data_IF_287986504572
#
_entry.id   IF_287986504572
#
_cell.length_a   1.000
_cell.length_b   1.000
_cell.length_c   1.000
_cell.angle_alpha   90.00
_cell.angle_beta   90.00
_cell.angle_gamma   90.00
#
_symmetry.space_group_name_H-M   'P 1'
#
loop_
_entity.id
_entity.type
_entity.pdbx_description
1 polymer ?
#
# COMPACT_ATOMS: atom_id res chain seq x y z
N UNK A 1 0.99 -16.40 -20.29
CA UNK A 1 1.45 -15.23 -19.56
C UNK A 1 2.57 -14.67 -19.06
N UNK A 2 2.81 -13.54 -19.43
CA UNK A 2 4.07 -12.77 -19.20
C UNK A 2 3.95 -11.90 -17.77
N UNK A 3 4.89 -12.01 -16.80
CA UNK A 3 4.87 -11.53 -15.50
C UNK A 3 5.63 -10.18 -15.52
N UNK A 4 5.72 -8.95 -15.34
CA UNK A 4 6.60 -7.74 -14.60
C UNK A 4 6.55 -7.32 -13.60
N UNK A 5 7.50 -6.43 -12.93
CA UNK A 5 7.98 -6.18 -11.49
C UNK A 5 8.07 -5.00 -11.41
N UNK A 6 7.56 -4.14 -12.39
CA UNK A 6 7.47 -2.43 -12.27
C UNK A 6 6.34 -2.01 -12.89
N UNK A 7 5.27 -1.38 -12.69
CA UNK A 7 4.45 -0.39 -13.30
C UNK A 7 4.50 1.24 -13.04
N UNK A 8 4.75 2.02 -14.30
CA UNK A 8 4.46 3.48 -14.30
C UNK A 8 3.39 3.71 -14.66
N UNK A 9 2.42 4.83 -13.35
CA UNK A 9 1.25 5.65 -12.99
C UNK A 9 1.44 6.72 -13.11
N UNK A 10 1.30 7.07 -14.44
CA UNK A 10 0.87 8.58 -14.82
C UNK A 10 -0.64 9.42 -14.04
N UNK A 11 0.10 10.67 -13.27
CA UNK A 11 -1.55 11.25 -13.29
C UNK A 11 -1.10 12.64 -12.96
N UNK A 12 -2.83 13.34 -12.78
CA UNK A 12 -2.21 14.85 -12.85
C UNK A 12 -2.62 14.97 -11.05
N UNK A 13 -1.15 16.10 -10.79
CA UNK A 13 -1.55 15.72 -9.50
C UNK A 13 -2.28 17.29 -8.95
N UNK A 14 -3.27 16.72 -7.83
CA UNK A 14 -4.26 17.78 -7.59
C UNK A 14 -3.73 19.04 -6.53
N UNK A 15 -2.34 19.09 -6.18
CA UNK A 15 -1.58 20.16 -5.26
C UNK A 15 -1.24 21.03 -5.98
N UNK A 16 -0.87 20.73 -7.48
CA UNK A 16 0.11 21.51 -7.96
C UNK A 16 -0.35 21.32 -9.61
N UNK A 17 -1.28 20.97 -10.16
CA UNK A 17 -2.04 20.75 -11.04
C UNK A 17 -0.96 20.07 -12.28
N UNK A 18 -0.19 19.15 -12.02
CA UNK A 18 1.38 19.23 -13.21
C UNK A 18 0.84 17.46 -12.97
N UNK A 19 1.57 16.97 -14.41
CA UNK A 19 1.72 15.41 -14.67
C UNK A 19 2.65 15.27 -13.62
N UNK A 20 2.60 14.25 -12.80
CA UNK A 20 3.46 13.16 -12.39
C UNK A 20 3.33 11.91 -12.75
N UNK A 21 4.35 11.21 -12.03
CA UNK A 21 4.34 9.37 -12.60
C UNK A 21 5.11 9.27 -11.26
N UNK A 22 4.63 7.81 -11.10
CA UNK A 22 4.96 6.79 -9.88
C UNK A 22 5.53 5.56 -10.44
N UNK A 23 6.75 5.23 -9.81
CA UNK A 23 7.01 4.14 -9.77
C UNK A 23 6.77 2.56 -9.42
N UNK A 24 5.69 2.13 -9.52
CA UNK A 24 5.27 0.89 -8.69
C UNK A 24 5.84 0.08 -8.58
N UNK A 25 6.14 -0.75 -7.72
CA UNK A 25 7.24 -2.11 -7.62
C UNK A 25 6.12 -3.19 -7.06
N UNK A 26 6.59 -4.69 -7.45
CA UNK A 26 6.00 -5.85 -7.13
C UNK A 26 7.06 -7.03 -6.74
N UNK A 27 8.06 -6.60 -6.27
CA UNK A 27 9.20 -7.50 -6.47
C UNK A 27 9.55 -8.10 -5.19
N UNK A 28 9.72 -9.55 -5.44
CA UNK A 28 9.68 -10.36 -4.35
C UNK A 28 11.51 -10.43 -4.10
N UNK A 29 12.68 -10.29 -4.38
CA UNK A 29 13.62 -9.74 -4.16
C UNK A 29 14.15 -8.50 -4.69
N UNK A 30 14.27 -7.52 -3.41
CA UNK A 30 14.70 -6.35 -3.73
C UNK A 30 15.39 -5.81 -2.49
N UNK A 31 16.64 -5.69 -2.96
CA UNK A 31 17.78 -5.81 -1.88
C UNK A 31 17.29 -6.80 -0.77
N UNK A 32 17.08 -8.13 -1.17
CA UNK A 32 16.96 -8.78 -0.16
C UNK A 32 15.92 -9.17 0.68
N UNK A 33 15.28 -7.96 0.55
CA UNK A 33 13.62 -7.73 1.06
C UNK A 33 12.61 -7.94 -0.28
N UNK A 34 11.31 -8.36 0.26
CA UNK A 34 10.32 -8.12 -0.63
C UNK A 34 9.48 -6.70 -0.46
N UNK A 35 9.81 -6.28 -2.02
CA UNK A 35 9.09 -4.87 -2.02
C UNK A 35 7.56 -4.71 -2.76
N UNK A 36 6.57 -4.68 -2.19
CA UNK A 36 5.14 -4.64 -2.74
C UNK A 36 4.31 -3.28 -2.35
N UNK A 37 4.79 -2.19 -3.47
CA UNK A 37 4.35 -0.73 -3.27
C UNK A 37 2.48 -1.25 -3.58
N UNK A 38 2.06 0.23 -2.70
CA UNK A 38 0.83 0.12 -2.42
C UNK A 38 0.07 1.26 -3.23
N UNK A 39 -0.83 1.01 -3.77
CA UNK A 39 -1.62 1.51 -4.59
C UNK A 39 -2.65 2.40 -4.59
N UNK A 40 -3.37 3.75 -5.12
CA UNK A 40 -5.00 3.89 -4.40
C UNK A 40 -5.51 3.89 -5.97
N UNK A 41 -6.93 3.24 -5.82
CA UNK A 41 -7.97 3.06 -6.82
C UNK A 41 -9.14 3.83 -7.24
N UNK A 42 -9.41 4.02 -8.69
CA UNK A 42 -10.57 5.21 -8.69
C UNK A 42 -11.37 3.86 -8.25
N UNK A 43 -12.15 4.85 -7.47
CA UNK A 43 -13.81 4.43 -6.52
C UNK A 43 -15.11 5.24 -6.51
N UNK A 44 -15.62 4.90 -7.52
CA UNK A 44 -16.81 5.77 -7.75
C UNK A 44 -17.86 6.12 -6.68
N UNK A 45 -16.87 5.38 -5.49
CA UNK A 45 -17.75 6.46 -4.40
C UNK A 45 -16.35 6.96 -3.39
N UNK A 46 -16.91 7.86 -2.59
CA UNK A 46 -16.00 9.30 -1.55
C UNK A 46 -14.63 8.42 -0.62
N UNK A 47 -14.76 7.03 -0.60
CA UNK A 47 -14.04 6.05 -0.18
C UNK A 47 -12.92 5.52 -1.11
N UNK A 48 -11.36 6.32 -0.93
CA UNK A 48 -9.98 6.21 -1.45
C UNK A 48 -10.05 4.23 -1.71
N UNK A 49 -10.14 3.25 -2.66
CA UNK A 49 -10.37 1.71 -2.46
C UNK A 49 -8.54 2.30 -2.71
N UNK A 50 -7.75 1.17 -1.70
CA UNK A 50 -6.51 1.17 -1.43
C UNK A 50 -6.24 -0.54 -1.84
N UNK A 51 -5.10 -0.86 -2.57
CA UNK A 51 -4.67 -2.00 -2.09
C UNK A 51 -3.01 -2.02 -2.31
N UNK A 52 -2.46 -3.25 -2.38
CA UNK A 52 -1.24 -4.08 -1.91
C UNK A 52 -0.82 -4.64 -3.53
N UNK A 53 0.29 -3.97 -4.49
CA UNK A 53 0.62 -4.64 -5.53
C UNK A 53 1.13 -5.74 -5.30
N UNK A 54 0.60 -7.35 -6.05
CA UNK A 54 0.93 -8.74 -5.69
C UNK A 54 1.68 -9.35 -6.93
N UNK A 55 1.13 -9.00 -8.16
CA UNK A 55 1.48 -9.62 -9.22
C UNK A 55 1.00 -8.81 -10.70
N UNK A 56 1.84 -8.01 -11.62
CA UNK A 56 1.70 -7.60 -12.54
C UNK A 56 1.84 -8.58 -13.86
N UNK A 57 0.36 -8.92 -14.72
CA UNK A 57 0.60 -9.77 -15.47
C UNK A 57 -0.20 -9.28 -16.99
N UNK A 58 0.89 -9.82 -18.38
CA UNK A 58 0.54 -9.60 -19.57
C UNK A 58 -0.24 -11.11 -19.55
N UNK A 59 -1.31 -11.33 -20.15
CA UNK A 59 -2.24 -12.08 -20.46
C UNK A 59 -2.62 -12.28 -22.65
N UNK A 60 -2.17 -13.27 -23.01
CA UNK A 60 -2.71 -13.53 -24.13
C UNK A 60 -3.98 -14.41 -24.33
N UNK A 61 -4.76 -13.38 -24.62
CA UNK A 61 -6.12 -14.24 -24.82
C UNK A 61 -6.26 -15.40 -25.89
N UNK A 62 -6.72 -16.80 -25.46
CA UNK A 62 -6.55 -18.07 -26.56
C UNK A 62 -7.74 -17.70 -27.51
N UNK A 63 -8.55 -17.03 -27.12
CA UNK A 63 -9.65 -17.06 -28.00
C UNK A 63 -9.65 -16.01 -29.12
N UNK A 64 -9.02 -14.92 -29.25
CA UNK A 64 -9.09 -13.29 -29.96
C UNK A 64 -7.75 -13.37 -30.10
N UNK A 65 -6.91 -13.68 -29.48
CA UNK A 65 -4.99 -13.63 -29.75
C UNK A 65 -4.63 -12.13 -29.04
N UNK A 66 -5.73 -11.32 -28.77
CA UNK A 66 -5.49 -10.52 -27.87
C UNK A 66 -4.75 -10.42 -26.61
N UNK A 67 -4.15 -9.24 -26.46
CA UNK A 67 -3.37 -8.86 -24.98
C UNK A 67 -3.74 -8.12 -24.29
N UNK A 68 -4.02 -8.52 -22.63
CA UNK A 68 -4.56 -7.81 -22.21
C UNK A 68 -3.68 -7.56 -20.91
N UNK A 69 -3.67 -6.65 -20.01
CA UNK A 69 -3.05 -6.44 -19.03
C UNK A 69 -3.80 -6.52 -17.67
N UNK A 70 -3.23 -7.21 -16.64
CA UNK A 70 -4.09 -7.33 -15.26
C UNK A 70 -2.79 -7.17 -14.00
N UNK A 71 -3.56 -6.38 -13.25
CA UNK A 71 -3.07 -6.42 -11.99
C UNK A 71 -3.62 -7.20 -10.98
N UNK A 72 -2.73 -8.04 -9.96
CA UNK A 72 -3.55 -8.69 -8.63
C UNK A 72 -2.93 -8.02 -7.76
N UNK A 73 -4.05 -7.81 -6.59
CA UNK A 73 -3.14 -7.22 -5.75
C UNK A 73 -4.03 -7.48 -4.29
N UNK A 74 -3.64 -7.61 -3.44
CA UNK A 74 -4.93 -7.29 -2.48
C UNK A 74 -5.23 -6.31 -1.49
N UNK A 75 -6.64 -6.28 -1.13
CA UNK A 75 -7.36 -5.40 -0.97
C UNK A 75 -6.81 -4.45 0.60
N UNK A 76 -7.05 -3.24 0.86
CA UNK A 76 -7.20 -2.76 2.00
C UNK A 76 -8.27 -2.15 2.48
N UNK A 77 -9.09 -2.52 3.33
CA UNK A 77 -10.55 -1.96 3.80
C UNK A 77 -10.27 -1.68 5.06
N UNK A 78 -10.94 -0.15 5.17
CA UNK A 78 -11.32 0.33 6.16
C UNK A 78 -11.60 -0.40 7.05
N UNK A 79 -10.61 -0.48 8.57
CA UNK A 79 -11.26 -1.12 9.83
C UNK A 79 -11.62 -0.20 10.57
N UNK A 80 -13.32 -0.50 11.04
CA UNK A 80 -13.67 0.45 11.60
C UNK A 80 -13.45 1.05 13.25
N UNK A 81 -13.38 1.93 13.79
CA UNK A 81 -12.82 2.26 14.56
C UNK A 81 -13.46 1.58 16.19
N UNK A 82 -14.87 1.09 16.20
CA UNK A 82 -15.33 0.48 16.72
C UNK A 82 -15.03 -1.44 16.68
N UNK A 83 -14.25 -1.40 16.12
CA UNK A 83 -13.04 -2.52 16.03
C UNK A 83 -12.02 -3.01 16.83
N UNK A 84 -11.26 -1.54 16.27
CA UNK A 84 -9.84 -1.39 17.04
C UNK A 84 -9.49 -0.24 16.98
N UNK A 85 -9.08 1.04 18.06
CA UNK A 85 -8.38 1.99 17.91
C UNK A 85 -7.18 2.27 18.48
N UNK A 86 -6.32 2.40 17.48
CA UNK A 86 -4.66 2.95 17.50
C UNK A 86 -4.63 3.38 18.85
N UNK A 87 -4.22 3.37 19.93
CA UNK A 87 -3.36 4.44 20.65
C UNK A 87 -3.24 6.19 20.10
N UNK A 88 -2.33 5.85 18.81
CA UNK A 88 -1.91 6.94 18.20
C UNK A 88 -2.66 7.75 17.71
N UNK A 89 -4.39 7.01 17.73
CA UNK A 89 -5.32 7.39 16.71
C UNK A 89 -5.36 9.35 16.60
N UNK A 90 -4.70 10.03 15.61
CA UNK A 90 -5.48 11.43 15.62
C UNK A 90 -6.44 11.47 14.36
N UNK A 91 -6.81 12.83 14.31
CA UNK A 91 -7.88 13.35 13.79
C UNK A 91 -7.79 13.44 11.95
N UNK A 92 -8.35 12.17 11.62
CA UNK A 92 -7.85 12.07 10.06
C UNK A 92 -7.26 10.70 9.72
N UNK A 93 -6.99 10.29 10.72
CA UNK A 93 -6.09 8.99 11.04
C UNK A 93 -6.83 8.11 10.31
N UNK A 94 -6.78 7.54 8.83
CA UNK A 94 -7.64 6.26 8.83
C UNK A 94 -6.95 5.11 9.33
N UNK A 95 -7.40 3.55 9.82
CA UNK A 95 -6.49 2.45 9.43
C UNK A 95 -7.35 1.42 8.61
N UNK A 96 -6.42 0.49 7.70
CA UNK A 96 -7.13 -0.33 7.03
C UNK A 96 -6.10 -1.39 7.90
N UNK A 97 -7.12 -2.83 7.64
CA UNK A 97 -6.74 -3.81 7.42
C UNK A 97 -6.74 -4.23 5.97
N UNK A 98 -5.10 -5.14 5.67
CA UNK A 98 -4.83 -5.68 4.16
C UNK A 98 -5.54 -7.34 4.76
N UNK A 99 -6.27 -7.68 2.92
CA UNK A 99 -7.04 -9.07 3.22
C UNK A 99 -5.70 -9.94 2.72
N UNK A 100 -6.28 -10.95 2.60
CA UNK A 100 -5.40 -12.08 2.04
C UNK A 100 -5.99 -12.24 0.76
N UNK A 101 -7.06 -12.42 0.34
CA UNK A 101 -7.66 -12.23 -1.00
C UNK A 101 -6.91 -11.82 -1.92
N UNK A 102 -6.45 -12.23 -2.90
CA UNK A 102 -6.09 -11.51 -4.66
C UNK A 102 -7.36 -11.15 -5.07
N UNK A 103 -7.42 -10.11 -5.44
CA UNK A 103 -8.86 -9.46 -6.22
C UNK A 103 -7.66 -9.16 -7.42
N UNK A 104 -8.27 -9.09 -9.24
CA UNK A 104 -7.55 -8.41 -10.34
C UNK A 104 -8.27 -7.42 -10.77
N UNK A 105 -7.36 -6.51 -11.03
CA UNK A 105 -8.27 -5.13 -11.63
C UNK A 105 -7.10 -4.91 -12.85
N UNK A 106 -8.27 -3.86 -13.48
CA UNK A 106 -7.38 -3.69 -14.54
C UNK A 106 -6.46 -2.26 -14.01
N UNK A 107 -5.65 -1.75 -15.44
CA UNK A 107 -4.21 -1.24 -14.42
C UNK A 107 -4.53 0.31 -14.67
N UNK A 108 -5.57 0.75 -15.55
CA UNK A 108 -5.83 2.01 -15.51
C UNK A 108 -7.34 2.32 -14.42
N UNK A 109 -7.42 1.57 -13.54
CA UNK A 109 -7.98 1.94 -12.45
C UNK A 109 -7.26 2.30 -11.18
N UNK A 110 -5.63 2.32 -11.70
CA UNK A 110 -4.83 2.44 -10.78
C UNK A 110 -4.59 4.02 -10.99
N UNK A 111 -4.94 4.75 -9.22
CA UNK A 111 -4.52 6.41 -9.92
C UNK A 111 -3.17 6.84 -9.70
N UNK A 112 -3.07 6.31 -8.88
CA UNK A 112 -1.23 7.14 -7.76
C UNK A 112 -0.83 6.21 -7.12
N UNK A 113 0.17 5.69 -6.96
CA UNK A 113 1.17 5.07 -5.70
C UNK A 113 0.35 5.78 -4.14
N UNK A 114 0.09 4.65 -3.12
CA UNK A 114 -0.21 5.20 -1.82
C UNK A 114 0.53 4.72 -1.14
N UNK A 115 0.71 5.85 0.05
CA UNK A 115 1.81 4.93 0.95
C UNK A 115 1.23 4.56 2.47
N UNK A 116 1.50 3.57 2.76
CA UNK A 116 0.99 2.72 4.36
C UNK A 116 2.18 2.25 5.48
N UNK A 117 1.79 2.82 6.36
CA UNK A 117 2.93 1.68 7.43
C UNK A 117 2.52 1.26 8.40
N UNK A 118 2.91 0.13 9.01
CA UNK A 118 1.82 -0.87 10.00
C UNK A 118 1.12 0.02 11.00
N UNK A 119 0.09 -0.19 11.72
CA UNK A 119 -0.24 0.34 12.72
C UNK A 119 0.28 0.03 13.69
N UNK A 120 0.56 0.81 14.91
CA UNK A 120 1.52 0.70 16.44
C UNK A 120 0.53 -0.48 17.16
N UNK A 121 1.42 -1.03 17.89
CA UNK A 121 0.21 -2.15 18.92
C UNK A 121 -0.75 -2.70 18.73
N UNK A 122 -1.39 -2.41 16.75
CA UNK A 122 -2.24 -3.11 16.70
C UNK A 122 -2.71 -4.80 15.91
N UNK A 123 -3.68 -4.96 15.52
CA UNK A 123 -4.03 -6.25 14.89
C UNK A 123 -2.52 -6.61 14.10
N UNK A 124 -2.11 -7.88 13.46
CA UNK A 124 -1.23 -7.85 12.25
C UNK A 124 -2.38 -7.58 11.31
N UNK A 125 -1.38 -6.94 9.91
CA UNK A 125 -1.98 -6.48 8.92
C UNK A 125 -2.86 -4.94 8.93
N UNK A 126 -2.92 -4.50 10.41
CA UNK A 126 -3.21 -3.35 10.60
C UNK A 126 -2.54 -1.96 10.04
N UNK A 127 -2.90 -1.39 9.27
CA UNK A 127 -1.79 -0.11 8.33
C UNK A 127 -2.81 1.32 8.32
N UNK A 128 -1.94 2.24 8.53
CA UNK A 128 -2.39 3.92 8.35
C UNK A 128 -2.28 3.88 6.88
N UNK A 129 -3.28 4.77 6.23
CA UNK A 129 -2.95 5.36 5.16
C UNK A 129 -1.89 6.90 4.95
N UNK A 130 -1.29 7.14 4.31
CA UNK A 130 -0.29 8.22 4.24
C UNK A 130 -0.81 9.49 3.33
N UNK A 131 -1.30 9.92 3.17
CA UNK A 131 -1.14 11.05 2.42
C UNK A 131 -1.19 12.35 2.29
N UNK A 132 -0.07 12.42 3.43
CA UNK A 132 0.59 13.77 3.30
C UNK A 132 1.96 13.57 3.38
N UNK A 133 2.70 14.62 2.69
CA UNK A 133 4.55 14.59 2.78
C UNK A 133 4.54 14.58 4.00
N UNK A 134 5.66 14.42 4.02
CA UNK A 134 6.07 14.00 5.69
C UNK A 134 5.25 13.59 7.02
N UNK A 135 4.43 12.79 6.41
CA UNK A 135 3.47 11.96 7.33
C UNK A 135 4.14 10.63 7.60
N UNK A 136 5.09 9.96 6.98
CA UNK A 136 5.98 8.47 7.00
C UNK A 136 7.36 8.73 8.03
N UNK A 137 7.83 9.99 8.21
CA UNK A 137 8.48 10.20 9.02
C UNK A 137 7.99 10.40 10.33
N UNK A 138 7.29 11.27 11.03
CA UNK A 138 6.66 11.24 12.18
C UNK A 138 5.85 9.85 12.51
N UNK A 139 5.24 9.04 11.51
CA UNK A 139 4.67 7.72 12.09
C UNK A 139 6.11 6.61 12.79
N UNK A 140 7.62 6.87 11.59
CA UNK A 140 8.69 6.00 12.00
C UNK A 140 9.06 6.61 13.37
N UNK A 141 8.73 7.98 13.69
CA UNK A 141 9.30 8.13 15.25
C UNK A 141 8.71 8.31 16.22
N UNK A 142 7.27 7.79 15.84
CA UNK A 142 5.55 7.32 16.84
C UNK A 142 6.09 6.14 16.98
N UNK A 143 6.47 5.24 16.17
CA UNK A 143 6.71 4.10 16.34
C UNK A 143 8.39 3.81 17.20
N UNK A 144 8.82 4.03 17.30
CA UNK A 144 9.82 4.38 18.08
C UNK A 144 9.62 4.53 19.67
N UNK A 145 8.80 5.77 19.69
CA UNK A 145 8.50 5.95 21.42
C UNK A 145 7.58 5.24 21.51
N UNK A 146 6.58 4.25 21.10
CA UNK A 146 5.70 3.45 21.49
C UNK A 146 6.25 2.27 21.34
N UNK A 147 7.51 1.65 21.02
CA UNK A 147 8.26 0.42 21.58
C UNK A 147 8.56 0.36 23.07
N UNK A 148 8.10 -0.93 23.50
CA UNK A 148 8.47 -0.78 24.89
C UNK A 148 9.99 -0.81 25.15
N UNK A 149 10.33 0.25 26.11
CA UNK A 149 11.90 0.31 26.22
C UNK A 149 12.71 -0.70 26.22
N UNK A 150 11.98 -2.24 26.83
CA UNK A 150 12.57 -3.24 26.86
C UNK A 150 13.24 -4.14 25.62
N UNK A 151 12.67 -3.37 24.57
CA UNK A 151 13.62 -3.83 23.26
C UNK A 151 15.21 -2.88 22.92
N UNK A 152 15.28 -2.01 23.98
CA UNK A 152 16.56 -1.12 24.25
C UNK A 152 17.83 -2.23 24.43
N UNK A 153 17.23 -2.95 25.14
CA UNK A 153 18.60 -4.20 26.30
C UNK A 153 18.90 -5.28 25.68
N UNK A 154 18.67 -5.65 24.05
CA UNK A 154 19.51 -6.36 23.53
C UNK A 154 20.54 -6.06 22.53
N UNK A 155 21.65 -5.76 23.07
CA UNK A 155 23.18 -5.07 22.08
C UNK A 155 24.12 -4.71 23.34
N UNK A 156 24.43 -5.82 24.08
CA UNK A 156 25.12 -6.12 25.31
C UNK A 156 25.71 -7.90 25.52
N UNK A 157 26.41 -8.27 24.39
CA UNK A 157 26.68 -9.68 25.02
C UNK A 157 26.17 -10.41 23.52
N UNK A 158 27.01 -10.63 22.50
CA UNK A 158 27.58 -11.90 22.26
C UNK A 158 28.61 -11.57 21.08
#
# INVERSE_FOLDING_TARGET
IQTYSCLYAGYDSLEDFRAAQDILRCTRNWNGAARYDCVLLSSDNEQSDVGRLRLLLRCRLMATLDTIDVVAMTRLERLPVRTWRPQTAFRGSRVYKERTELVFVDPDSIVRGAYTCPAFQGPAAAHYLLDSVGGGDMFLRLNNLAAPEHLHDRLEGI
#
